data_IF_057364264805
#
_entry.id   IF_057364264805
#
_cell.length_a   1.000
_cell.length_b   1.000
_cell.length_c   1.000
_cell.angle_alpha   90.00
_cell.angle_beta   90.00
_cell.angle_gamma   90.00
#
_symmetry.space_group_name_H-M   'P 1'
#
loop_
_entity.id
_entity.type
_entity.pdbx_description
1 polymer ?
#
# COMPACT_ATOMS: atom_id res chain seq x y z
N UNK A 1 -18.78 -11.79 28.57
CA UNK A 1 -18.26 -10.28 28.29
C UNK A 1 -17.08 -11.38 26.87
N UNK A 2 -18.23 -10.98 25.69
CA UNK A 2 -17.21 -11.56 24.68
C UNK A 2 -16.46 -9.99 24.38
N UNK A 3 -14.98 -10.10 23.85
CA UNK A 3 -14.44 -8.64 23.87
C UNK A 3 -14.69 -8.93 21.76
N UNK A 4 -15.01 -8.12 21.58
CA UNK A 4 -15.34 -7.79 20.14
C UNK A 4 -13.63 -7.52 20.04
N UNK A 5 -13.20 -8.21 19.36
CA UNK A 5 -11.28 -8.39 18.83
C UNK A 5 -12.39 -7.58 17.41
N UNK A 6 -12.04 -5.74 17.56
CA UNK A 6 -12.08 -5.36 16.13
C UNK A 6 -11.02 -5.33 15.36
N UNK A 7 -11.50 -7.01 14.41
CA UNK A 7 -10.53 -6.97 13.20
C UNK A 7 -10.73 -6.35 12.43
N UNK A 8 -9.73 -5.61 12.16
CA UNK A 8 -9.87 -4.15 11.21
C UNK A 8 -10.07 -4.50 9.49
N UNK A 9 -11.42 -4.35 9.24
CA UNK A 9 -11.45 -4.81 7.79
C UNK A 9 -10.66 -4.59 6.78
N UNK A 10 -10.32 -5.48 6.74
CA UNK A 10 -9.51 -5.85 4.98
C UNK A 10 -9.41 -5.51 3.90
N UNK A 11 -10.86 -4.90 3.97
CA UNK A 11 -11.41 -4.22 3.10
C UNK A 11 -11.11 -2.58 2.80
N UNK A 12 -10.42 -2.28 2.07
CA UNK A 12 -10.31 -1.11 1.68
C UNK A 12 -10.98 -0.34 1.05
N UNK A 13 -12.24 -0.08 1.56
CA UNK A 13 -13.43 0.84 1.76
C UNK A 13 -13.06 1.47 0.50
N UNK A 14 -13.90 2.57 -0.41
CA UNK A 14 -13.57 4.04 -0.89
C UNK A 14 -12.67 4.90 -0.13
N UNK A 15 -12.34 4.67 1.01
CA UNK A 15 -11.89 5.59 1.78
C UNK A 15 -10.67 5.50 2.30
N UNK A 16 -9.69 6.84 1.81
CA UNK A 16 -7.79 6.67 2.37
C UNK A 16 -7.87 5.92 3.66
N UNK A 17 -6.89 5.02 3.66
CA UNK A 17 -6.22 4.56 4.59
C UNK A 17 -4.83 5.05 5.48
N UNK A 18 -4.81 5.45 6.30
CA UNK A 18 -3.38 5.73 7.26
C UNK A 18 -2.72 4.50 8.03
N UNK A 19 -1.68 4.56 7.39
CA UNK A 19 -0.69 3.49 8.30
C UNK A 19 0.27 3.96 8.89
N UNK A 20 0.65 3.94 10.08
CA UNK A 20 1.50 4.26 10.79
C UNK A 20 2.89 3.65 11.06
N UNK A 21 3.81 3.69 10.93
CA UNK A 21 5.24 2.69 10.42
C UNK A 21 5.96 2.98 11.81
N UNK A 22 6.17 2.44 12.58
CA UNK A 22 7.55 3.08 13.58
C UNK A 22 8.64 1.93 14.05
N UNK A 23 9.65 2.13 14.45
CA UNK A 23 10.88 1.48 13.98
C UNK A 23 11.74 1.99 15.57
N UNK A 24 12.29 1.28 16.04
CA UNK A 24 13.52 1.19 17.39
C UNK A 24 14.86 0.73 16.62
N UNK A 25 14.66 -0.04 15.93
CA UNK A 25 16.08 -0.79 15.32
C UNK A 25 15.90 -0.37 13.85
N UNK A 26 16.97 -0.59 12.81
CA UNK A 26 17.03 -0.68 11.59
C UNK A 26 15.89 -1.63 10.86
N UNK A 27 15.44 -1.62 10.07
CA UNK A 27 14.16 -2.49 9.25
C UNK A 27 14.61 -2.68 7.74
N UNK A 28 15.06 -3.40 7.51
CA UNK A 28 15.55 -3.73 6.25
C UNK A 28 14.46 -4.52 5.49
N UNK A 29 13.27 -4.49 4.40
CA UNK A 29 12.29 -4.99 3.78
C UNK A 29 12.57 -5.64 2.14
N UNK A 30 12.46 -6.56 1.58
CA UNK A 30 12.85 -6.78 0.42
C UNK A 30 11.62 -7.01 0.20
N UNK A 31 11.39 -6.36 -1.72
CA UNK A 31 10.43 -6.58 -2.46
C UNK A 31 9.12 -6.41 -1.90
N UNK A 32 8.98 -5.37 -0.79
CA UNK A 32 7.80 -4.86 -0.82
C UNK A 32 6.65 -4.35 -1.28
N UNK A 33 5.53 -5.02 -1.89
CA UNK A 33 4.67 -4.57 -2.56
C UNK A 33 3.79 -3.71 -2.40
N UNK A 34 3.65 -2.36 -2.76
CA UNK A 34 2.47 -1.18 -2.28
C UNK A 34 1.16 -1.65 -3.26
N UNK A 35 0.42 -2.18 -3.13
CA UNK A 35 -0.79 -2.28 -4.05
C UNK A 35 -1.72 -1.71 -4.40
N UNK A 36 -1.78 -0.59 -3.81
CA UNK A 36 -2.57 1.20 -3.57
C UNK A 36 -1.26 2.04 -3.89
N UNK A 37 -1.89 3.18 -4.75
CA UNK A 37 -0.81 4.26 -4.83
C UNK A 37 -0.91 5.11 -3.52
N UNK A 38 0.30 5.50 -3.28
CA UNK A 38 0.76 5.79 -1.68
C UNK A 38 1.39 6.68 -1.04
N UNK A 39 1.00 7.68 -0.39
CA UNK A 39 1.91 8.70 0.16
C UNK A 39 2.39 8.71 1.39
N UNK A 40 3.57 8.72 1.24
CA UNK A 40 4.42 8.65 2.82
C UNK A 40 5.22 10.17 3.12
N UNK A 41 5.05 10.52 4.73
CA UNK A 41 5.79 11.24 4.88
C UNK A 41 6.62 10.73 6.59
N UNK A 42 7.82 10.99 6.33
CA UNK A 42 8.48 10.34 7.44
C UNK A 42 8.90 11.24 8.36
N UNK A 43 8.43 11.29 9.27
CA UNK A 43 8.18 12.09 10.54
C UNK A 43 9.72 12.27 11.64
N UNK A 44 10.61 10.75 11.61
CA UNK A 44 11.11 10.65 12.46
C UNK A 44 12.62 9.96 11.48
N UNK A 45 13.77 9.92 11.58
CA UNK A 45 14.53 8.98 11.12
C UNK A 45 14.53 9.47 9.79
N UNK A 46 15.03 8.39 8.75
CA UNK A 46 15.13 8.47 7.45
C UNK A 46 14.51 7.06 6.71
N UNK A 47 13.94 7.35 5.53
CA UNK A 47 13.26 6.31 4.70
C UNK A 47 14.02 5.96 3.68
N UNK A 48 15.11 4.87 2.96
CA UNK A 48 15.43 4.13 1.93
C UNK A 48 14.91 3.59 0.79
N UNK A 49 14.51 4.13 -0.33
CA UNK A 49 13.67 2.90 -1.05
C UNK A 49 14.55 2.90 -2.28
N UNK A 50 14.89 1.62 -2.65
CA UNK A 50 14.84 0.91 -4.01
C UNK A 50 13.72 0.41 -4.42
N UNK A 51 13.97 0.94 -6.23
CA UNK A 51 12.99 -0.22 -7.59
C UNK A 51 14.05 -0.05 -8.37
N UNK A 52 14.35 -1.43 -9.23
CA UNK A 52 14.64 -1.60 -10.35
C UNK A 52 16.51 -1.07 -10.19
N UNK A 53 16.89 -0.26 -10.64
CA UNK A 53 18.40 0.50 -10.44
C UNK A 53 18.20 1.90 -9.63
N UNK A 54 17.28 2.51 -9.55
CA UNK A 54 17.16 4.01 -8.68
C UNK A 54 16.66 3.47 -7.50
N UNK A 55 17.70 4.79 -6.83
CA UNK A 55 16.98 4.77 -4.94
C UNK A 55 16.57 6.10 -4.68
N UNK A 56 15.99 6.22 -3.75
CA UNK A 56 15.62 7.34 -2.88
C UNK A 56 15.70 7.28 -1.58
N UNK A 57 16.28 8.30 -0.90
CA UNK A 57 16.17 8.55 0.07
C UNK A 57 15.95 9.90 0.73
N UNK A 58 14.53 9.67 1.58
CA UNK A 58 13.78 10.71 1.76
C UNK A 58 14.11 10.88 3.73
N UNK A 59 14.04 12.38 3.99
CA UNK A 59 13.49 12.57 5.40
C UNK A 59 12.46 13.76 5.84
N UNK A 60 12.34 14.36 6.99
CA UNK A 60 10.67 14.96 7.34
C UNK A 60 10.47 15.74 5.98
N UNK A 61 11.13 16.76 5.16
CA UNK A 61 10.82 17.88 4.22
C UNK A 61 10.36 17.40 3.37
N UNK A 62 10.08 15.69 2.48
CA UNK A 62 9.62 15.71 1.57
C UNK A 62 8.31 14.90 1.77
N UNK A 63 7.32 14.31 1.07
CA UNK A 63 6.83 12.94 1.13
C UNK A 63 6.89 12.96 -0.21
N UNK A 64 7.03 11.43 -0.06
CA UNK A 64 6.79 9.86 -1.03
C UNK A 64 5.51 9.73 -1.36
N UNK A 65 5.73 9.92 -3.17
CA UNK A 65 4.90 8.70 -3.68
C UNK A 65 4.99 8.01 -4.29
N UNK A 66 4.35 6.96 -4.24
CA UNK A 66 4.73 5.42 -4.45
C UNK A 66 3.24 4.97 -5.49
N UNK A 67 3.65 4.76 -6.97
CA UNK A 67 2.34 4.36 -7.56
C UNK A 67 1.85 3.14 -6.86
N UNK A 68 0.79 2.40 -7.08
CA UNK A 68 0.08 1.43 -6.92
C UNK A 68 0.61 0.38 -7.92
N UNK A 69 1.43 -0.80 -7.06
CA UNK A 69 1.46 -2.15 -7.48
C UNK A 69 2.91 -1.98 -7.33
N UNK A 70 3.43 -0.87 -7.00
CA UNK A 70 5.30 -1.17 -7.72
C UNK A 70 5.89 -1.97 -6.05
N UNK A 71 7.12 -2.68 -6.86
CA UNK A 71 7.83 -3.41 -5.53
C UNK A 71 9.20 -2.85 -5.20
N UNK A 72 9.29 -2.30 -3.91
CA UNK A 72 10.51 -1.35 -3.42
C UNK A 72 11.12 -2.22 -2.15
N UNK A 73 12.41 -1.75 -2.37
CA UNK A 73 13.29 -2.82 -1.28
C UNK A 73 13.29 -1.42 -0.37
N UNK A 74 12.85 -1.71 1.14
CA UNK A 74 12.61 -0.31 2.17
C UNK A 74 13.63 -0.69 3.08
N UNK A 75 14.38 0.20 3.61
CA UNK A 75 14.72 0.36 4.93
C UNK A 75 14.68 1.74 5.59
N UNK A 76 13.99 1.21 6.91
CA UNK A 76 13.37 2.45 7.74
C UNK A 76 14.75 2.47 8.80
N UNK A 77 15.44 3.78 8.62
CA UNK A 77 16.56 4.27 9.50
C UNK A 77 16.04 4.80 10.81
N UNK A 78 16.03 4.44 12.11
CA UNK A 78 16.28 5.51 12.71
C UNK A 78 17.26 6.32 13.03
N UNK A 79 16.59 7.11 13.82
CA UNK A 79 17.43 8.35 14.66
C UNK A 79 17.36 8.86 15.77
N UNK A 80 18.47 8.41 16.82
CA UNK A 80 18.02 8.79 17.88
C UNK A 80 17.42 7.69 18.74
N UNK A 81 17.35 6.26 17.82
CA UNK A 81 15.94 5.11 18.48
C UNK A 81 14.75 5.26 17.97
N UNK A 82 14.81 5.99 17.09
CA UNK A 82 13.33 6.26 17.00
C UNK A 82 13.17 6.62 15.12
N UNK A 83 12.10 5.82 14.62
CA UNK A 83 11.80 5.78 13.48
C UNK A 83 10.07 5.92 13.25
N UNK A 84 9.50 7.04 12.63
CA UNK A 84 8.02 7.35 12.18
C UNK A 84 8.11 7.72 11.46
N UNK A 85 7.01 7.16 10.51
CA UNK A 85 6.21 7.77 8.88
C UNK A 85 4.98 6.95 9.45
N UNK A 86 4.10 8.16 8.40
CA UNK A 86 3.01 8.14 7.92
C UNK A 86 2.87 8.03 6.81
N UNK A 87 1.59 6.59 6.12
CA UNK A 87 1.57 6.48 5.53
C UNK A 87 0.25 6.70 4.81
N UNK A 88 -0.22 6.81 3.49
CA UNK A 88 -1.75 7.47 3.33
C UNK A 88 -1.93 6.67 1.85
N UNK A 89 -2.57 5.58 1.66
CA UNK A 89 -3.17 4.02 1.25
C UNK A 89 -4.50 5.05 -0.01
N UNK A 90 -4.56 5.58 -0.90
CA UNK A 90 -5.40 5.55 -2.05
C UNK A 90 -6.16 4.67 -2.74
N UNK A 91 -7.37 4.66 -2.59
CA UNK A 91 -8.06 3.30 -3.51
C UNK A 91 -8.06 3.87 -4.57
N UNK A 92 -8.39 2.91 -5.40
CA UNK A 92 -8.22 3.00 -7.32
C UNK A 92 -9.80 4.27 -7.38
N UNK A 93 -10.54 3.92 -6.93
CA UNK A 93 -11.79 4.59 -6.89
C UNK A 93 -11.94 5.93 -6.54
N UNK A 94 -10.97 5.97 -5.56
CA UNK A 94 -10.75 7.47 -5.22
C UNK A 94 -10.00 8.50 -6.18
N UNK A 95 -8.81 7.84 -7.14
CA UNK A 95 -8.04 8.08 -8.34
C UNK A 95 -9.13 8.19 -9.35
N UNK A 96 -9.68 7.37 -9.56
CA UNK A 96 -10.92 7.86 -10.78
C UNK A 96 -11.63 9.12 -10.72
N UNK A 97 -12.20 9.35 -9.38
CA UNK A 97 -13.15 10.27 -8.96
C UNK A 97 -11.89 11.66 -9.41
N UNK A 98 -10.98 12.01 -8.83
CA UNK A 98 -10.35 12.71 -9.14
C UNK A 98 -9.86 12.75 -10.26
N UNK A 99 -9.69 11.66 -10.95
CA UNK A 99 -9.86 12.06 -12.73
C UNK A 99 -10.69 12.94 -13.32
N UNK A 100 -11.70 12.51 -12.47
CA UNK A 100 -13.31 12.83 -13.47
C UNK A 100 -13.36 15.02 -13.08
N UNK A 101 -13.12 14.80 -11.44
CA UNK A 101 -13.25 15.96 -11.27
C UNK A 101 -12.24 16.86 -11.58
N UNK A 102 -10.95 16.51 -12.27
CA UNK A 102 -10.28 17.46 -12.35
C UNK A 102 -9.73 16.59 -13.94
N UNK A 103 -10.25 17.04 -14.82
CA UNK A 103 -9.80 16.70 -16.04
C UNK A 103 -8.55 17.46 -16.27
N UNK A 104 -7.40 16.66 -17.34
CA UNK A 104 -6.03 17.38 -17.26
C UNK A 104 -4.91 17.97 -16.81
N UNK A 105 -5.38 16.69 -15.14
CA UNK A 105 -4.32 17.05 -14.17
C UNK A 105 -3.44 16.00 -14.45
N UNK A 106 -1.69 15.91 -14.79
CA UNK A 106 -1.59 14.54 -14.31
C UNK A 106 -0.76 14.11 -15.52
N UNK A 107 -1.51 14.36 -16.70
CA UNK A 107 -1.77 13.82 -18.72
C UNK A 107 -0.26 13.92 -19.19
N UNK A 108 0.81 14.59 -18.55
CA UNK A 108 1.93 15.17 -19.35
C UNK A 108 3.34 14.81 -19.19
N UNK A 109 2.84 13.12 -18.57
CA UNK A 109 4.62 12.48 -18.50
C UNK A 109 4.39 11.21 -18.87
N UNK A 110 4.93 10.76 -19.97
CA UNK A 110 5.06 9.77 -20.40
C UNK A 110 6.10 8.99 -20.03
N UNK A 111 7.19 9.23 -19.29
CA UNK A 111 8.44 9.09 -18.32
C UNK A 111 8.11 9.26 -16.61
N UNK A 112 6.96 8.88 -16.09
CA UNK A 112 6.83 9.06 -14.42
C UNK A 112 7.76 7.72 -13.67
N UNK A 113 8.59 8.24 -13.02
CA UNK A 113 8.81 7.02 -12.10
C UNK A 113 7.74 6.74 -11.13
N UNK A 114 7.94 5.00 -11.16
CA UNK A 114 7.01 4.83 -10.04
C UNK A 114 7.25 5.21 -8.61
N UNK A 115 8.26 6.14 -8.03
CA UNK A 115 8.32 6.18 -7.04
C UNK A 115 9.04 7.96 -7.12
N UNK A 116 8.65 8.98 -6.59
CA UNK A 116 8.87 9.92 -6.54
C UNK A 116 8.90 10.39 -5.28
N UNK A 117 9.08 11.94 -4.99
CA UNK A 117 9.44 13.12 -4.19
C UNK A 117 8.80 13.84 -4.15
N UNK A 118 8.41 14.95 -3.19
CA UNK A 118 8.20 16.62 -3.48
C UNK A 118 8.37 17.24 -2.17
N UNK A 119 8.40 18.34 -2.29
CA UNK A 119 9.35 18.87 -1.29
C UNK A 119 7.99 19.78 -0.52
N UNK A 120 8.10 19.91 0.91
CA UNK A 120 6.65 20.11 1.64
C UNK A 120 6.60 21.82 1.54
N UNK A 121 5.68 21.73 0.37
CA UNK A 121 4.90 23.67 1.25
C UNK A 121 4.24 24.07 1.96
N UNK A 122 3.42 25.24 2.32
CA UNK A 122 2.52 25.24 2.70
C UNK A 122 1.06 24.26 2.81
N UNK A 123 0.88 24.70 1.63
CA UNK A 123 -0.09 24.26 0.99
C UNK A 123 -0.50 22.55 0.89
N UNK A 124 1.03 21.76 0.17
CA UNK A 124 0.49 20.62 0.89
C UNK A 124 0.81 19.92 1.71
N UNK A 125 1.07 20.52 2.94
CA UNK A 125 1.21 20.33 4.18
C UNK A 125 -0.05 20.61 5.01
N UNK A 126 -0.50 21.66 4.68
CA UNK A 126 -2.16 21.98 5.12
C UNK A 126 -2.92 20.65 4.99
N UNK A 127 -3.27 20.28 3.28
CA UNK A 127 -4.26 19.63 2.80
C UNK A 127 -3.64 18.11 3.23
N UNK A 128 -2.38 17.81 3.57
CA UNK A 128 -1.83 16.78 4.37
C UNK A 128 -2.61 16.28 5.80
N UNK A 129 -2.36 17.72 6.23
CA UNK A 129 -2.60 17.55 8.02
C UNK A 129 -4.20 17.46 8.05
N UNK A 130 -5.08 18.20 7.08
CA UNK A 130 -6.48 18.02 6.51
C UNK A 130 -6.88 16.63 6.89
N UNK A 131 -6.69 15.68 5.58
CA UNK A 131 -6.44 14.63 5.24
C UNK A 131 -6.41 13.68 6.80
N UNK A 132 -5.14 13.81 7.22
CA UNK A 132 -4.62 12.91 8.25
C UNK A 132 -6.11 13.05 9.29
N UNK A 133 -6.07 14.35 9.80
CA UNK A 133 -7.11 14.64 11.11
C UNK A 133 -8.84 13.89 10.21
N UNK A 134 -9.11 14.16 9.11
CA UNK A 134 -10.71 12.92 8.88
C UNK A 134 -10.50 11.62 9.03
N UNK A 135 -9.43 11.45 8.65
CA UNK A 135 -9.06 9.88 8.97
C UNK A 135 -9.02 9.47 10.19
N UNK A 136 -8.03 10.29 11.22
CA UNK A 136 -8.05 10.06 12.35
C UNK A 136 -9.56 10.14 13.40
N UNK A 137 -10.12 11.29 12.77
CA UNK A 137 -11.24 11.70 13.68
C UNK A 137 -12.57 10.65 13.07
N UNK A 138 -12.03 9.83 12.36
CA UNK A 138 -12.76 8.69 11.35
C UNK A 138 -14.03 10.20 10.77
N UNK A 139 -14.24 10.58 10.58
CA UNK A 139 -14.89 11.92 9.27
C UNK A 139 -15.72 11.01 8.61
N UNK A 140 -17.10 11.48 7.80
CA UNK A 140 -17.81 10.65 6.99
C UNK A 140 -16.72 10.26 5.64
N UNK A 141 -17.30 9.06 5.15
CA UNK A 141 -16.47 9.14 3.83
C UNK A 141 -16.13 9.81 2.77
N UNK A 142 -17.19 10.99 2.75
CA UNK A 142 -17.20 11.90 1.95
C UNK A 142 -16.03 12.93 2.17
N UNK A 143 -16.50 13.34 3.28
CA UNK A 143 -15.21 14.01 3.73
C UNK A 143 -13.52 14.01 3.66
N UNK A 144 -13.53 12.61 4.12
CA UNK A 144 -12.21 11.94 3.97
C UNK A 144 -11.99 12.01 2.18
N UNK A 145 -12.85 11.58 1.31
CA UNK A 145 -12.10 11.44 0.23
C UNK A 145 -12.32 12.77 -0.60
N UNK A 146 -13.04 14.38 0.34
CA UNK A 146 -12.66 15.46 -0.27
C UNK A 146 -11.63 16.06 0.11
N UNK A 147 -11.33 15.35 1.38
CA UNK A 147 -9.77 15.67 1.56
C UNK A 147 -8.47 15.23 1.34
N UNK A 148 -8.28 14.00 0.53
CA UNK A 148 -7.67 13.13 -0.32
C UNK A 148 -7.63 13.94 -1.83
N UNK A 149 -9.07 14.75 -2.23
CA UNK A 149 -9.25 15.07 -3.42
C UNK A 149 -7.91 16.17 -3.36
N UNK A 150 -8.56 16.98 -1.96
CA UNK A 150 -7.94 18.26 -1.99
C UNK A 150 -6.15 18.49 -1.71
N UNK A 151 -5.41 16.65 -1.42
CA UNK A 151 -3.90 16.83 -1.65
C UNK A 151 -3.42 16.45 -2.72
N UNK A 152 -4.11 15.78 -3.43
CA UNK A 152 -3.91 14.83 -4.74
C UNK A 152 -3.72 16.54 -5.90
N UNK A 153 -5.16 17.43 -5.36
CA UNK A 153 -5.01 18.77 -6.41
C UNK A 153 -3.67 19.53 -5.67
N UNK A 154 -3.06 19.43 -4.65
CA UNK A 154 -2.07 20.16 -4.50
C UNK A 154 -0.62 20.03 -4.84
N UNK A 155 -0.58 18.33 -4.76
CA UNK A 155 0.25 17.94 -5.72
C UNK A 155 0.24 18.20 -7.28
N UNK A 156 -0.70 18.06 -7.39
CA UNK A 156 -0.89 18.28 -8.81
C UNK A 156 -0.14 19.75 -9.11
N UNK A 157 -0.54 20.81 -8.76
CA UNK A 157 -0.28 22.07 -9.26
C UNK A 157 1.42 22.19 -8.65
N UNK A 158 1.88 20.97 -8.14
CA UNK A 158 3.28 21.04 -8.34
C UNK A 158 4.15 19.82 -9.12
N UNK A 159 3.26 19.42 -9.80
CA UNK A 159 3.51 18.53 -11.10
C UNK A 159 4.02 17.34 -10.58
N UNK A 160 3.69 17.21 -9.46
CA UNK A 160 4.48 15.59 -8.43
C UNK A 160 3.44 14.34 -8.87
N UNK A 161 2.19 14.40 -9.20
CA UNK A 161 1.03 13.07 -9.10
C UNK A 161 0.83 12.47 -9.92
N UNK A 162 2.09 12.67 -11.03
CA UNK A 162 1.59 11.72 -12.39
C UNK A 162 2.47 10.16 -11.89
N UNK A 163 3.07 10.14 -11.21
CA UNK A 163 3.02 8.51 -10.25
C UNK A 163 1.89 7.17 -9.98
N UNK A 164 1.38 8.95 -9.85
CA UNK A 164 -0.06 8.31 -8.69
C UNK A 164 -1.17 7.97 -9.40
N UNK A 165 -1.32 8.82 -10.33
CA UNK A 165 -2.04 8.37 -11.57
C UNK A 165 -1.99 7.97 -12.45
N UNK A 166 -0.41 7.47 -12.72
CA UNK A 166 0.21 6.58 -13.44
C UNK A 166 -1.34 5.39 -13.99
N UNK A 167 -1.85 5.17 -15.17
CA UNK A 167 -2.62 3.83 -15.74
C UNK A 167 -2.10 2.38 -15.87
N UNK A 168 -1.79 1.88 -15.62
CA UNK A 168 -1.18 0.61 -15.45
C UNK A 168 -1.72 0.16 -16.93
N UNK A 169 -0.75 -0.50 -17.56
CA UNK A 169 -1.04 -1.10 -19.06
C UNK A 169 -2.16 -2.24 -18.45
N UNK A 170 -2.38 -2.50 -19.54
CA UNK A 170 -3.53 -3.44 -19.29
C UNK A 170 -3.09 -5.27 -18.92
N UNK A 171 -2.15 -5.07 -18.16
CA UNK A 171 -1.88 -6.47 -17.57
C UNK A 171 -2.77 -7.01 -16.60
N UNK A 172 -3.68 -7.84 -16.94
CA UNK A 172 -4.26 -8.23 -16.01
C UNK A 172 -4.18 -9.32 -14.18
N UNK A 173 -2.83 -9.24 -14.23
CA UNK A 173 -2.30 -9.93 -13.07
C UNK A 173 -2.15 -8.58 -12.19
N UNK A 174 -2.54 -7.51 -12.59
CA UNK A 174 -2.39 -5.78 -11.62
C UNK A 174 -3.86 -6.20 -11.40
N UNK A 175 -5.05 -6.24 -12.49
CA UNK A 175 -6.69 -5.97 -11.93
C UNK A 175 -6.65 -7.43 -10.86
N UNK A 176 -6.66 -8.46 -11.16
CA UNK A 176 -6.01 -9.24 -10.49
C UNK A 176 -6.06 -8.93 -8.91
N UNK A 177 -4.92 -8.47 -8.62
CA UNK A 177 -3.89 -8.14 -7.77
C UNK A 177 -5.21 -6.99 -6.98
N UNK A 178 -5.59 -6.25 -7.53
CA UNK A 178 -6.73 -5.38 -7.02
C UNK A 178 -8.16 -5.84 -6.95
N UNK A 179 -8.50 -7.01 -7.77
CA UNK A 179 -9.59 -7.24 -6.87
C UNK A 179 -9.63 -8.04 -5.84
N UNK A 180 -8.18 -9.23 -5.62
CA UNK A 180 -8.09 -9.50 -4.75
C UNK A 180 -8.14 -8.62 -3.25
N UNK A 181 -6.83 -7.39 -3.41
CA UNK A 181 -7.25 -6.74 -2.35
C UNK A 181 -8.44 -6.04 -2.06
N UNK A 182 -9.38 -6.15 -2.42
CA UNK A 182 -10.95 -5.78 -2.54
C UNK A 182 -12.01 -7.09 -1.54
N UNK A 183 -11.32 -8.17 -1.73
CA UNK A 183 -11.93 -9.51 -1.77
C UNK A 183 -11.86 -9.56 -0.07
N UNK A 184 -12.83 -10.31 1.23
CA UNK A 184 -12.41 -10.64 2.11
C UNK A 184 -11.65 -12.02 1.93
N UNK A 185 -10.71 -12.72 2.79
CA UNK A 185 -9.41 -13.69 2.92
C UNK A 185 -10.16 -15.05 2.43
N UNK A 186 -11.54 -15.23 2.70
CA UNK A 186 -12.29 -16.60 2.10
C UNK A 186 -12.52 -16.80 0.92
N UNK A 187 -13.14 -15.27 0.42
CA UNK A 187 -13.37 -15.48 -1.32
C UNK A 187 -12.27 -15.34 -1.99
N UNK A 188 -11.18 -15.03 -1.84
CA UNK A 188 -9.69 -14.71 -2.58
C UNK A 188 -9.71 -16.32 -3.60
N UNK A 189 -9.91 -16.40 -4.04
CA UNK A 189 -10.05 -17.64 -5.38
C UNK A 189 -9.96 -17.52 -6.34
N UNK A 190 -9.46 -18.24 -7.44
CA UNK A 190 -9.21 -18.47 -8.60
C UNK A 190 -10.78 -17.99 -9.57
N UNK A 191 -11.42 -19.17 -8.81
CA UNK A 191 -12.78 -19.16 -9.79
C UNK A 191 -13.51 -17.53 -9.11
N UNK A 192 -13.65 -17.32 -7.71
CA UNK A 192 -14.56 -15.50 -7.56
C UNK A 192 -13.95 -14.64 -8.65
N UNK A 193 -12.34 -14.88 -8.70
CA UNK A 193 -11.40 -13.79 -9.57
C UNK A 193 -12.21 -14.06 -10.97
N UNK A 194 -12.12 -15.07 -11.73
CA UNK A 194 -12.24 -15.24 -13.01
C UNK A 194 -14.05 -15.11 -13.31
N UNK A 195 -15.20 -15.39 -11.99
CA UNK A 195 -16.51 -14.47 -12.27
C UNK A 195 -16.39 -13.37 -12.59
N UNK A 196 -15.25 -12.36 -11.68
CA UNK A 196 -15.63 -11.14 -11.86
C UNK A 196 -14.56 -10.73 -12.81
N UNK A 197 -13.78 -10.84 -14.11
CA UNK A 197 -13.41 -11.15 -15.34
C UNK A 197 -14.31 -11.80 -15.64
N UNK A 198 -15.31 -11.93 -16.02
CA UNK A 198 -16.38 -12.58 -16.54
C UNK A 198 -15.84 -13.74 -17.70
N UNK A 199 -14.70 -14.48 -17.15
CA UNK A 199 -13.97 -15.38 -18.30
C UNK A 199 -13.98 -17.06 -16.95
N UNK A 200 -13.74 -17.72 -18.38
CA UNK A 200 -13.60 -19.04 -17.31
C UNK A 200 -12.08 -18.94 -16.87
N UNK A 201 -11.90 -19.47 -16.02
CA UNK A 201 -10.49 -20.57 -15.05
C UNK A 201 -9.72 -20.44 -15.81
N UNK A 202 -10.08 -21.40 -17.01
CA UNK A 202 -8.57 -21.64 -17.84
C UNK A 202 -8.53 -20.32 -18.89
N UNK A 203 -9.05 -19.61 -19.13
CA UNK A 203 -8.96 -18.35 -19.78
C UNK A 203 -7.83 -17.40 -18.95
N UNK A 204 -8.33 -17.74 -17.70
CA UNK A 204 -7.23 -16.38 -16.47
C UNK A 204 -6.55 -17.10 -16.53
N UNK A 205 -6.19 -18.33 -16.31
CA UNK A 205 -4.82 -19.07 -16.53
C UNK A 205 -3.59 -19.28 -17.62
N UNK A 206 -4.72 -18.97 -18.85
CA UNK A 206 -4.00 -18.75 -19.85
C UNK A 206 -3.40 -17.23 -20.00
N UNK A 207 -3.82 -16.09 -19.22
CA UNK A 207 -3.65 -14.78 -19.68
C UNK A 207 -2.63 -14.50 -18.49
N UNK A 208 -3.07 -14.90 -17.51
CA UNK A 208 -1.31 -15.06 -16.53
C UNK A 208 -0.41 -15.49 -16.76
N UNK A 209 0.02 -17.11 -17.77
CA UNK A 209 1.02 -17.61 -18.25
C UNK A 209 1.69 -16.45 -19.14
N UNK A 210 0.60 -15.67 -20.16
CA UNK A 210 1.53 -14.96 -20.85
C UNK A 210 2.17 -13.75 -20.21
N UNK A 211 1.87 -13.47 -19.29
CA UNK A 211 2.43 -12.73 -18.19
C UNK A 211 3.26 -13.12 -17.35
N UNK A 212 3.93 -14.31 -17.47
CA UNK A 212 5.25 -14.94 -16.58
C UNK A 212 4.92 -15.49 -15.23
N UNK A 213 3.30 -14.96 -14.44
CA UNK A 213 2.95 -15.70 -13.65
C UNK A 213 1.57 -16.39 -13.32
N UNK A 214 1.36 -16.58 -12.15
CA UNK A 214 0.20 -17.22 -11.75
C UNK A 214 -0.52 -16.97 -10.78
N UNK A 215 -2.00 -17.05 -10.43
CA UNK A 215 -2.91 -16.82 -9.60
C UNK A 215 -2.13 -16.94 -7.95
N UNK A 216 -1.56 -18.09 -7.65
CA UNK A 216 -0.68 -18.47 -6.69
C UNK A 216 0.27 -17.51 -5.99
N UNK A 217 0.85 -16.95 -7.06
CA UNK A 217 1.82 -15.71 -6.68
C UNK A 217 0.98 -14.34 -6.09
N UNK A 218 0.14 -14.29 -6.89
CA UNK A 218 -0.63 -13.46 -7.00
C UNK A 218 -0.99 -12.99 -5.22
N UNK A 219 -1.86 -13.98 -5.12
CA UNK A 219 -2.44 -14.23 -4.07
C UNK A 219 -1.01 -14.31 -2.58
N UNK A 220 -0.58 -15.22 -2.86
CA UNK A 220 0.63 -14.64 -1.93
C UNK A 220 0.99 -13.62 -1.62
N UNK A 221 1.15 -12.52 -2.70
CA UNK A 221 1.82 -11.34 -3.01
C UNK A 221 0.73 -10.02 -2.22
N UNK A 222 -0.75 -10.52 -2.57
CA UNK A 222 -1.70 -9.75 -1.77
C UNK A 222 -1.82 -10.00 -0.13
N UNK A 223 -1.31 -11.34 0.06
CA UNK A 223 -1.71 -12.09 1.44
C UNK A 223 -0.64 -11.18 2.30
N UNK A 224 0.82 -11.73 1.88
CA UNK A 224 1.91 -11.21 2.29
C UNK A 224 1.80 -9.66 2.35
N UNK A 225 1.49 -9.11 2.03
CA UNK A 225 1.89 -7.24 1.79
C UNK A 225 0.15 -7.10 3.05
N UNK A 226 -0.46 -7.69 2.86
CA UNK A 226 -1.64 -7.33 4.23
C UNK A 226 -1.01 -7.56 5.52
N UNK A 227 -0.35 -8.65 5.41
CA UNK A 227 0.04 -9.27 6.61
C UNK A 227 1.69 -8.19 7.33
N UNK A 228 1.92 -7.40 6.25
CA UNK A 228 3.01 -6.74 6.64
C UNK A 228 2.81 -5.29 7.20
N UNK A 229 1.00 -4.77 6.36
CA UNK A 229 0.72 -3.93 6.83
C UNK A 229 0.00 -3.97 8.31
N UNK A 230 -0.14 -5.09 8.80
CA UNK A 230 -0.72 -5.68 10.10
C UNK A 230 -0.19 -5.64 11.52
N UNK A 231 0.92 -6.23 10.68
CA UNK A 231 1.98 -6.52 11.38
C UNK A 231 2.97 -5.19 12.39
N UNK A 232 3.02 -4.23 11.38
CA UNK A 232 3.11 -2.86 11.64
C UNK A 232 2.34 -1.70 12.06
N UNK A 233 1.09 -2.25 11.90
CA UNK A 233 -0.19 -1.10 12.60
C UNK A 233 -1.02 -1.64 13.64
N UNK A 234 -0.63 -2.74 14.22
CA UNK A 234 -1.32 -3.61 15.12
C UNK A 234 -0.16 -4.53 16.11
N UNK A 235 -0.49 -4.85 17.34
CA UNK A 235 -0.23 -5.49 18.27
C UNK A 235 -1.21 -7.00 18.47
N UNK A 236 -1.74 -7.44 17.61
CA UNK A 236 -1.98 -8.54 17.30
C UNK A 236 -1.59 -9.59 17.28
N UNK A 237 -1.75 -11.05 17.91
CA UNK A 237 -0.53 -11.82 17.81
C UNK A 237 -0.43 -12.39 16.46
N UNK A 238 0.63 -12.87 16.29
CA UNK A 238 1.03 -12.93 14.37
C UNK A 238 0.49 -14.40 14.21
N UNK A 239 -0.07 -15.24 15.04
CA UNK A 239 -1.08 -16.29 14.33
C UNK A 239 -2.21 -15.89 13.77
N UNK A 240 -2.60 -14.61 14.50
CA UNK A 240 -4.00 -14.58 14.29
C UNK A 240 -3.91 -13.51 12.89
N UNK A 241 -2.73 -12.47 13.07
CA UNK A 241 -2.58 -12.24 11.86
C UNK A 241 -2.26 -12.92 10.12
N UNK A 242 -1.77 -13.87 10.55
CA UNK A 242 -1.65 -14.95 9.35
C UNK A 242 -3.23 -15.57 9.57
N UNK A 243 -3.85 -15.83 9.98
CA UNK A 243 -5.35 -16.76 9.71
C UNK A 243 -6.31 -15.49 8.93
N UNK A 244 -6.27 -14.14 9.80
CA UNK A 244 -6.37 -13.08 8.85
C UNK A 244 -6.41 -13.03 7.37
N UNK A 245 -4.87 -13.21 7.45
CA UNK A 245 -4.84 -13.26 5.77
C UNK A 245 -4.95 -14.04 4.78
N UNK A 246 -5.43 -15.16 5.60
CA UNK A 246 -5.93 -16.55 4.53
C UNK A 246 -4.71 -17.39 4.63
N UNK A 247 -3.61 -17.50 5.96
CA UNK A 247 -3.01 -18.64 6.11
C UNK A 247 -3.35 -19.69 7.24
N UNK A 248 -3.74 -20.90 6.72
CA UNK A 248 -3.85 -21.90 7.76
C UNK A 248 -2.92 -22.39 8.70
N UNK A 249 -1.68 -22.07 8.10
CA UNK A 249 -0.89 -22.37 9.48
C UNK A 249 0.32 -21.18 9.47
N UNK A 250 0.60 -20.99 11.09
CA UNK A 250 1.69 -19.63 11.24
C UNK A 250 2.73 -20.22 10.84
N UNK A 251 3.68 -21.27 10.84
CA UNK A 251 4.91 -21.72 10.68
C UNK A 251 4.93 -21.22 9.14
N UNK A 252 3.93 -21.80 8.06
CA UNK A 252 3.79 -21.76 6.71
C UNK A 252 3.71 -20.42 6.19
N UNK A 253 3.21 -19.30 7.12
CA UNK A 253 2.96 -18.09 6.79
C UNK A 253 4.62 -17.34 7.46
N UNK A 254 5.28 -17.73 8.28
CA UNK A 254 6.94 -17.47 9.05
C UNK A 254 7.58 -17.67 8.04
N UNK A 255 7.55 -18.98 7.89
CA UNK A 255 8.68 -19.18 6.23
C UNK A 255 8.22 -18.60 5.31
N UNK A 256 6.56 -18.39 4.18
CA UNK A 256 6.99 -17.14 3.16
C UNK A 256 6.92 -16.13 3.11
N UNK A 257 6.57 -15.39 4.53
CA UNK A 257 6.92 -14.16 4.80
C UNK A 257 8.42 -13.99 4.86
N UNK A 258 9.41 -14.55 5.77
CA UNK A 258 10.72 -14.69 5.61
C UNK A 258 11.03 -14.84 4.47
N UNK A 259 11.08 -15.76 3.27
CA UNK A 259 11.26 -16.11 2.45
C UNK A 259 11.04 -14.44 1.51
N UNK A 260 9.71 -13.77 1.31
CA UNK A 260 9.33 -12.55 0.39
C UNK A 260 10.52 -11.82 1.37
N UNK A 261 10.42 -11.28 2.45
CA UNK A 261 10.84 -10.09 2.94
C UNK A 261 12.81 -10.04 3.74
N UNK A 262 12.53 -11.21 3.93
CA UNK A 262 14.12 -11.03 4.16
C UNK A 262 14.25 -11.68 5.49
N UNK A 263 13.02 -11.24 6.66
CA UNK A 263 13.18 -11.17 7.82
C UNK A 263 12.06 -12.01 8.32
N UNK A 264 11.46 -12.63 9.35
CA UNK A 264 10.59 -13.04 9.64
C UNK A 264 9.57 -12.15 10.26
N UNK A 265 8.08 -12.50 10.70
CA UNK A 265 7.09 -11.89 11.31
C UNK A 265 7.86 -11.50 12.68
N UNK A 266 8.23 -12.29 13.37
CA UNK A 266 8.96 -12.03 15.01
C UNK A 266 9.96 -10.97 14.81
N UNK A 267 10.86 -11.44 14.31
CA UNK A 267 11.80 -10.60 14.11
C UNK A 267 11.60 -8.95 13.39
N UNK A 268 10.30 -8.88 12.62
CA UNK A 268 9.94 -7.63 12.19
C UNK A 268 9.18 -6.94 13.45
N UNK A 269 8.66 -7.69 14.54
CA UNK A 269 7.94 -7.29 15.46
C UNK A 269 9.17 -7.02 16.81
N UNK A 270 10.00 -7.37 16.62
CA UNK A 270 11.13 -7.21 17.39
C UNK A 270 11.94 -5.49 17.24
N UNK A 271 11.71 -4.99 15.97
CA UNK A 271 11.89 -3.98 15.46
C UNK A 271 11.36 -2.71 15.96
N UNK A 272 9.82 -3.08 16.27
CA UNK A 272 8.64 -2.28 16.55
C UNK A 272 9.07 -1.08 18.13
N UNK A 273 8.65 -0.54 18.28
CA UNK A 273 8.26 0.45 19.94
C UNK A 273 7.70 -0.59 20.59
#
# INVERSE_FOLDING_TARGET
>A
MQSDIAILPFTHGPRPALTRIRARHEQQLRQVFIGLASICHVRQGKKRLQWGHRHLVCAQDVLVLIAAGTRVNVANLPKGGEYAADMISLPPALIERFRLHYPGQGVQARDVSAVSSVAQDADILRAWRHLQDCIRDDAASELQCQAAEGLLLALSLRGAIGGLLRERGDAISHHIEQVLLMLPPEQRSLERVAEAFHCSVSTLRRRLAREQTGFRELLDKVQLGLALDQLQASSLPIADIASACGYDSPSRFAMRFRQHYGLSPSQLRQTLP
#
